data_IF_387582351279
#
_entry.id   IF_387582351279
#
_cell.length_a   1.000
_cell.length_b   1.000
_cell.length_c   1.000
_cell.angle_alpha   90.00
_cell.angle_beta   90.00
_cell.angle_gamma   90.00
#
_symmetry.space_group_name_H-M   'P 1'
#
loop_
_entity.id
_entity.type
_entity.pdbx_description
1 polymer ?
#
# COMPACT_ATOMS: atom_id res chain seq x y z
N UNK A 1 -23.34 23.89 -20.52
CA UNK A 1 -22.36 23.93 -19.44
C UNK A 1 -21.82 22.32 -19.65
N UNK A 2 -20.48 21.97 -19.81
CA UNK A 2 -20.33 20.29 -20.05
C UNK A 2 -20.96 19.96 -19.06
N UNK A 3 -21.52 18.88 -19.12
CA UNK A 3 -21.76 17.81 -17.77
C UNK A 3 -20.60 17.88 -17.26
N UNK A 4 -20.77 17.75 -15.76
CA UNK A 4 -19.74 17.05 -14.84
C UNK A 4 -19.55 15.71 -14.84
N UNK A 5 -18.13 15.76 -15.11
CA UNK A 5 -17.70 14.43 -15.02
C UNK A 5 -18.01 13.41 -13.98
N UNK A 6 -17.89 12.21 -14.17
CA UNK A 6 -18.30 11.28 -13.07
C UNK A 6 -17.51 10.18 -12.94
N UNK A 7 -16.68 9.72 -12.33
CA UNK A 7 -15.92 8.14 -12.36
C UNK A 7 -16.62 7.43 -10.98
N UNK A 8 -16.35 5.90 -11.71
CA UNK A 8 -16.52 5.15 -10.79
C UNK A 8 -14.93 4.62 -9.88
N UNK A 9 -14.67 5.07 -8.53
CA UNK A 9 -13.30 4.42 -8.26
C UNK A 9 -13.26 2.86 -7.84
N UNK A 10 -12.63 2.00 -8.08
CA UNK A 10 -12.71 0.39 -7.48
C UNK A 10 -11.43 0.08 -6.59
N UNK A 11 -11.91 -0.30 -5.57
CA UNK A 11 -10.20 -0.51 -4.63
C UNK A 11 -11.22 -0.99 -3.51
N UNK A 12 -10.72 -2.03 -2.73
CA UNK A 12 -11.16 -2.86 -1.45
C UNK A 12 -10.62 -2.07 -0.55
N UNK A 13 -9.84 -1.28 -0.44
CA UNK A 13 -9.38 -1.06 0.94
C UNK A 13 -10.05 1.01 0.83
N UNK A 14 -10.47 1.70 1.49
CA UNK A 14 -10.72 2.71 1.51
C UNK A 14 -11.22 3.32 2.85
N UNK A 15 -11.38 4.60 3.35
CA UNK A 15 -11.79 5.24 4.61
C UNK A 15 -12.68 4.53 5.40
N UNK A 16 -12.21 4.27 6.55
CA UNK A 16 -11.16 4.69 7.39
C UNK A 16 -10.17 3.73 7.36
N UNK A 17 -9.92 3.17 6.64
CA UNK A 17 -8.08 2.23 6.32
C UNK A 17 -7.36 3.69 5.76
N UNK A 18 -6.47 3.63 6.12
CA UNK A 18 -5.45 4.47 5.65
C UNK A 18 -4.14 4.40 4.29
N UNK A 19 -5.43 4.55 3.51
CA UNK A 19 -5.19 4.26 2.07
C UNK A 19 -4.87 5.47 1.22
N UNK A 20 -4.04 5.93 0.37
CA UNK A 20 -3.97 7.06 -0.31
C UNK A 20 -4.89 7.10 -1.78
N UNK A 21 -5.47 5.96 -1.86
CA UNK A 21 -6.60 6.46 -3.00
C UNK A 21 -7.96 7.19 -2.04
N UNK A 22 -8.20 7.39 -0.62
CA UNK A 22 -8.81 8.40 0.16
C UNK A 22 -8.10 9.75 -0.42
N UNK A 23 -6.91 10.11 -0.37
CA UNK A 23 -6.61 11.61 -0.86
C UNK A 23 -6.74 11.56 -2.12
N UNK A 24 -6.48 10.48 -2.99
CA UNK A 24 -6.43 10.58 -4.86
C UNK A 24 -8.00 11.21 -4.88
N UNK A 25 -8.73 10.67 -4.33
CA UNK A 25 -10.45 10.47 -4.33
C UNK A 25 -11.11 12.05 -3.80
N UNK A 26 -10.07 12.19 -2.79
CA UNK A 26 -10.60 14.04 -2.51
C UNK A 26 -9.94 14.96 -3.40
N UNK A 27 -8.86 14.37 -4.10
CA UNK A 27 -8.51 15.69 -4.97
C UNK A 27 -9.60 15.43 -6.28
N UNK A 28 -9.92 14.37 -6.55
CA UNK A 28 -10.44 14.33 -7.44
C UNK A 28 -12.25 15.21 -7.41
N UNK A 29 -12.37 14.99 -6.22
CA UNK A 29 -13.79 16.02 -5.41
C UNK A 29 -13.70 17.15 -5.59
N UNK A 30 -12.40 17.80 -5.62
CA UNK A 30 -11.36 19.38 -5.32
C UNK A 30 -11.50 19.83 -6.79
N UNK A 31 -11.41 18.66 -7.70
CA UNK A 31 -11.14 19.36 -9.30
C UNK A 31 -12.56 18.96 -9.66
N UNK A 32 -13.47 19.04 -8.98
CA UNK A 32 -14.93 19.20 -9.45
C UNK A 32 -15.58 17.68 -10.01
N UNK A 33 -14.89 16.78 -9.77
CA UNK A 33 -15.19 15.55 -10.20
C UNK A 33 -16.23 14.53 -9.48
N UNK A 34 -17.14 14.09 -9.95
CA UNK A 34 -18.12 13.30 -9.15
C UNK A 34 -17.46 12.12 -9.06
N UNK A 35 -17.53 11.57 -7.53
CA UNK A 35 -16.96 9.92 -7.71
C UNK A 35 -17.99 9.26 -6.58
N UNK A 36 -17.71 8.24 -7.36
CA UNK A 36 -18.21 7.07 -6.34
C UNK A 36 -17.37 6.03 -6.37
N UNK A 37 -17.25 4.94 -4.80
CA UNK A 37 -16.71 4.16 -4.48
C UNK A 37 -16.92 3.11 -4.43
N UNK A 38 -16.40 1.76 -4.96
CA UNK A 38 -17.07 0.65 -5.18
C UNK A 38 -15.83 -0.08 -3.92
N UNK A 39 -16.02 -0.09 -2.90
CA UNK A 39 -14.80 -0.53 -2.11
C UNK A 39 -15.21 -2.23 -1.25
N UNK A 40 -14.12 -2.64 -0.25
CA UNK A 40 -14.49 -3.36 1.02
C UNK A 40 -15.05 -2.97 2.16
N UNK A 41 -15.74 -3.56 3.39
CA UNK A 41 -15.88 -3.74 4.60
C UNK A 41 -14.49 -3.01 5.33
N UNK A 42 -14.21 -1.86 6.26
CA UNK A 42 -12.97 -1.75 6.71
C UNK A 42 -12.25 -2.58 7.69
N UNK A 43 -11.35 -3.68 7.22
CA UNK A 43 -10.75 -4.58 8.32
C UNK A 43 -9.42 -4.52 8.40
N UNK A 44 -8.68 -3.84 7.45
CA UNK A 44 -6.91 -3.83 7.18
C UNK A 44 -6.39 -3.18 8.45
N UNK A 45 -5.10 -3.46 8.99
CA UNK A 45 -4.41 -4.48 8.94
C UNK A 45 -4.73 -5.02 9.82
N UNK A 46 -5.26 -5.43 10.86
CA UNK A 46 -5.35 -6.63 12.07
C UNK A 46 -6.59 -7.46 11.10
N UNK A 47 -7.53 -7.56 10.15
CA UNK A 47 -8.28 -8.55 9.80
C UNK A 47 -9.75 -8.19 11.13
N UNK A 48 -9.67 -6.90 11.69
CA UNK A 48 -10.73 -6.80 12.79
C UNK A 48 -12.29 -5.76 11.99
N UNK A 49 -12.76 -5.80 12.30
CA UNK A 49 -14.01 -4.65 11.70
C UNK A 49 -13.65 -3.24 12.49
N UNK A 50 -13.40 -2.39 12.05
CA UNK A 50 -13.59 -0.96 12.65
C UNK A 50 -14.48 -0.35 13.12
N UNK A 51 -14.61 0.44 14.36
CA UNK A 51 -15.89 1.21 14.93
C UNK A 51 -17.01 1.17 13.94
N UNK A 52 -18.31 0.50 14.18
CA UNK A 52 -19.25 1.04 13.96
C UNK A 52 -19.63 0.28 12.17
N UNK A 53 -18.64 -0.80 11.69
CA UNK A 53 -18.92 -1.97 10.52
C UNK A 53 -18.42 -3.49 11.47
N UNK A 54 -19.50 -4.07 9.95
CA UNK A 54 -19.83 -5.12 10.63
C UNK A 54 -19.82 -6.41 9.38
N UNK A 55 -20.03 -7.84 9.31
CA UNK A 55 -20.37 -8.20 8.27
C UNK A 55 -22.05 -8.31 7.64
N UNK A 56 -22.46 -7.21 8.45
CA UNK A 56 -23.95 -6.80 8.01
C UNK A 56 -23.66 -5.37 7.53
N UNK A 57 -22.84 -4.46 7.50
CA UNK A 57 -22.79 -3.22 7.14
C UNK A 57 -21.89 -2.55 8.26
N UNK A 58 -22.31 -1.12 7.49
CA UNK A 58 -23.31 -0.42 6.62
C UNK A 58 -22.25 -0.81 5.30
N UNK A 59 -23.49 -0.91 4.21
CA UNK A 59 -22.91 -1.13 3.01
C UNK A 59 -22.64 0.05 1.94
N UNK A 60 -23.70 1.10 2.28
CA UNK A 60 -23.63 2.59 1.63
C UNK A 60 -23.78 3.57 2.66
N UNK A 61 -22.49 4.61 2.19
CA UNK A 61 -22.57 5.59 3.36
C UNK A 61 -21.86 6.80 2.09
N UNK A 62 -21.96 8.35 2.90
CA UNK A 62 -21.27 9.37 2.26
C UNK A 62 -20.19 9.59 2.85
N UNK A 63 -19.48 10.03 1.95
CA UNK A 63 -17.68 10.72 2.61
C UNK A 63 -17.30 11.44 1.76
N UNK A 64 -17.25 12.80 1.94
CA UNK A 64 -16.49 13.76 1.46
C UNK A 64 -17.96 14.12 -0.09
N UNK A 65 -18.97 13.67 -0.21
CA UNK A 65 -19.68 14.16 -1.32
C UNK A 65 -19.30 12.89 -2.05
N UNK A 66 -19.07 11.99 -1.61
CA UNK A 66 -18.46 10.60 -2.73
C UNK A 66 -19.72 9.65 -2.01
N UNK A 67 -20.02 9.04 -2.70
CA UNK A 67 -21.13 7.69 -2.55
C UNK A 67 -20.07 6.40 -2.10
N UNK A 68 -19.97 5.55 -1.21
CA UNK A 68 -19.51 4.82 -0.76
C UNK A 68 -20.22 3.35 -0.97
N UNK A 69 -20.18 2.38 -1.99
CA UNK A 69 -20.87 1.05 -2.06
C UNK A 69 -19.59 0.16 -1.38
N UNK A 70 -20.49 -0.28 -0.28
CA UNK A 70 -19.05 -1.37 0.59
C UNK A 70 -19.68 -2.82 0.42
N UNK A 71 -18.67 -3.62 -0.05
CA UNK A 71 -18.61 -5.09 -0.45
C UNK A 71 -18.52 -5.78 0.44
N UNK A 72 -18.85 -6.86 0.82
CA UNK A 72 -18.70 -8.03 2.21
C UNK A 72 -17.18 -8.67 1.81
N UNK A 73 -16.64 -8.93 2.78
CA UNK A 73 -15.19 -9.68 2.63
C UNK A 73 -15.12 -10.72 3.51
N UNK A 74 -14.36 -11.57 3.63
CA UNK A 74 -13.69 -12.26 4.64
C UNK A 74 -12.37 -11.64 5.04
N UNK A 75 -12.62 -11.14 6.26
CA UNK A 75 -11.21 -10.75 6.97
C UNK A 75 -9.95 -11.60 7.23
N UNK A 76 -8.92 -10.43 6.94
CA UNK A 76 -7.81 -11.32 7.24
C UNK A 76 -7.16 -11.78 8.73
N UNK A 77 -8.10 -12.24 9.69
CA UNK A 77 -8.01 -12.53 10.90
C UNK A 77 -6.63 -13.12 11.04
N UNK A 78 -6.32 -12.83 12.13
CA UNK A 78 -4.72 -13.37 12.32
C UNK A 78 -3.70 -13.90 11.58
N UNK A 79 -3.66 -13.14 10.16
CA UNK A 79 -2.94 -13.28 8.96
C UNK A 79 -1.97 -14.38 8.65
N UNK A 80 -3.59 -15.41 8.70
CA UNK A 80 -3.44 -16.72 7.77
C UNK A 80 -3.01 -16.73 6.26
N UNK A 81 -2.56 -17.52 5.78
CA UNK A 81 -2.14 -18.00 4.53
C UNK A 81 -3.64 -17.67 3.91
N UNK A 82 -4.27 -18.90 4.56
CA UNK A 82 -5.77 -19.36 4.17
C UNK A 82 -6.77 -17.91 4.25
N UNK A 83 -6.28 -17.17 5.29
CA UNK A 83 -7.46 -16.25 5.58
C UNK A 83 -7.31 -15.14 4.81
N UNK A 84 -6.35 -14.84 4.30
CA UNK A 84 -5.38 -14.22 3.17
C UNK A 84 -5.88 -14.14 1.91
N UNK A 85 -5.67 -15.32 1.65
CA UNK A 85 -6.07 -15.89 0.07
C UNK A 85 -7.81 -16.03 0.27
N UNK A 86 -8.41 -15.89 0.57
CA UNK A 86 -9.97 -16.12 0.94
C UNK A 86 -10.40 -14.48 0.72
N UNK A 87 -9.68 -13.52 2.05
CA UNK A 87 -9.65 -11.92 1.65
C UNK A 87 -9.75 -11.53 -0.07
N UNK A 88 -8.65 -12.41 -0.79
CA UNK A 88 -8.33 -11.96 -1.91
C UNK A 88 -8.80 -12.35 -2.94
N UNK A 89 -9.98 -13.61 -2.81
CA UNK A 89 -10.43 -14.18 -3.49
C UNK A 89 -12.38 -13.63 -3.22
N UNK A 90 -12.67 -13.42 -2.12
CA UNK A 90 -14.01 -12.97 -1.60
C UNK A 90 -14.64 -11.66 -2.21
N UNK A 91 -13.79 -10.88 -1.86
CA UNK A 91 -14.05 -9.28 -2.30
C UNK A 91 -14.51 -9.09 -3.57
N UNK A 92 -13.78 -9.41 -4.54
CA UNK A 92 -13.94 -9.12 -6.21
C UNK A 92 -15.29 -10.37 -6.53
N UNK A 93 -15.25 -10.85 -5.75
CA UNK A 93 -16.88 -11.64 -6.36
C UNK A 93 -17.98 -11.09 -5.43
N UNK A 94 -17.82 -10.53 -4.14
CA UNK A 94 -18.75 -9.91 -3.80
C UNK A 94 -18.76 -8.37 -4.59
N UNK A 95 -18.22 -7.08 -4.71
CA UNK A 95 -18.38 -6.52 -5.36
C UNK A 95 -18.34 -6.68 -6.84
N UNK A 96 -18.37 -7.88 -7.67
CA UNK A 96 -18.49 -7.99 -8.93
C UNK A 96 -20.29 -8.52 -8.55
N UNK A 97 -20.49 -8.96 -7.56
CA UNK A 97 -22.48 -9.16 -7.62
C UNK A 97 -22.76 -7.85 -7.27
N UNK A 98 -22.33 -6.69 -6.31
CA UNK A 98 -23.02 -5.63 -6.18
C UNK A 98 -23.08 -4.52 -7.15
N UNK A 99 -22.21 -4.90 -8.14
CA UNK A 99 -22.37 -3.64 -9.14
C UNK A 99 -23.53 -3.19 -9.82
N UNK A 100 -24.88 -4.24 -9.47
CA UNK A 100 -26.17 -3.79 -10.00
C UNK A 100 -26.43 -2.54 -8.57
N UNK A 101 -25.65 -2.50 -7.94
CA UNK A 101 -26.24 -1.43 -7.01
C UNK A 101 -25.84 -0.02 -7.17
N UNK A 102 -24.59 0.16 -8.41
CA UNK A 102 -24.47 1.39 -8.70
C UNK A 102 -25.36 2.12 -9.59
N UNK A 103 -25.42 3.25 -9.76
CA UNK A 103 -26.85 3.72 -10.36
C UNK A 103 -25.98 4.45 -11.77
N UNK A 104 -25.03 3.84 -12.62
CA UNK A 104 -24.74 4.45 -13.82
C UNK A 104 -24.15 5.39 -13.90
N UNK A 105 -24.10 5.83 -15.23
CA UNK A 105 -23.86 7.28 -15.57
C UNK A 105 -21.90 7.41 -15.58
N UNK A 106 -21.06 6.63 -14.98
CA UNK A 106 -20.11 7.47 -15.33
C UNK A 106 -19.21 7.54 -16.67
N UNK A 107 -18.16 8.20 -16.86
CA UNK A 107 -17.89 8.60 -17.93
C UNK A 107 -16.62 7.40 -17.65
N UNK A 108 -16.23 6.85 -16.69
CA UNK A 108 -14.19 6.25 -16.55
C UNK A 108 -14.82 4.85 -15.40
N UNK A 109 -13.96 3.92 -15.48
CA UNK A 109 -13.33 3.45 -14.32
C UNK A 109 -12.19 3.58 -13.86
N UNK A 110 -12.19 4.14 -12.61
CA UNK A 110 -10.55 3.91 -12.22
C UNK A 110 -10.44 2.94 -11.17
N UNK A 111 -9.39 2.18 -11.17
CA UNK A 111 -8.74 0.86 -10.13
C UNK A 111 -7.65 1.47 -9.30
N UNK A 112 -7.74 1.36 -8.33
CA UNK A 112 -6.74 2.11 -7.23
C UNK A 112 -5.82 0.27 -6.82
N UNK A 113 -5.42 -0.38 -7.50
CA UNK A 113 -5.00 -1.44 -7.26
C UNK A 113 -3.78 -1.95 -6.60
N UNK A 114 -3.99 -2.15 -5.09
CA UNK A 114 -2.89 -2.71 -4.21
C UNK A 114 -2.70 -3.71 -4.49
N UNK A 115 -3.24 -5.22 -3.73
CA UNK A 115 -3.37 -6.73 -4.05
C UNK A 115 -4.37 -6.86 -3.50
N UNK A 116 -4.57 -8.07 -4.26
CA UNK A 116 -4.99 -8.75 -5.35
C UNK A 116 -4.78 -8.03 -6.84
N UNK A 117 -4.08 -8.56 -7.72
CA UNK A 117 -4.68 -8.13 -9.29
C UNK A 117 -5.95 -8.27 -9.48
N UNK A 118 -6.72 -9.45 -8.48
CA UNK A 118 -7.85 -9.38 -8.87
C UNK A 118 -9.16 -8.74 -7.96
N UNK A 119 -8.51 -7.67 -7.74
CA UNK A 119 -9.43 -6.34 -7.05
C UNK A 119 -9.29 -5.47 -8.49
N UNK A 120 -9.55 -5.51 -9.80
CA UNK A 120 -9.47 -4.81 -11.10
C UNK A 120 -10.78 -5.93 -11.48
N UNK A 121 -11.27 -7.14 -11.25
CA UNK A 121 -12.12 -7.71 -11.90
C UNK A 121 -13.39 -6.85 -12.10
N UNK A 122 -13.88 -6.77 -10.72
CA UNK A 122 -15.37 -5.79 -10.64
C UNK A 122 -15.34 -4.42 -11.95
N UNK A 123 -14.32 -3.39 -11.33
CA UNK A 123 -13.89 -2.77 -12.63
C UNK A 123 -13.92 -3.02 -14.26
N UNK A 124 -13.03 -4.14 -14.60
CA UNK A 124 -13.42 -4.58 -16.12
C UNK A 124 -14.84 -5.33 -16.40
N UNK A 125 -15.05 -6.15 -15.40
CA UNK A 125 -17.04 -5.67 -15.71
C UNK A 125 -17.84 -5.12 -15.69
N UNK A 126 -17.44 -3.80 -15.06
CA UNK A 126 -18.74 -2.94 -15.17
C UNK A 126 -18.06 -1.90 -16.03
N UNK A 127 -17.04 -1.57 -16.73
CA UNK A 127 -16.43 -0.72 -17.76
C UNK A 127 -16.99 -1.73 -19.05
N UNK A 128 -16.57 -2.70 -19.42
CA UNK A 128 -17.10 -3.63 -20.52
C UNK A 128 -18.16 -3.53 -20.78
N UNK A 129 -19.19 -3.62 -19.39
CA UNK A 129 -20.47 -3.66 -19.82
C UNK A 129 -21.03 -2.28 -20.12
N UNK A 130 -20.51 -1.45 -19.58
CA UNK A 130 -21.10 0.09 -19.84
C UNK A 130 -20.13 1.00 -20.83
N UNK A 131 -19.30 -0.12 -21.69
CA UNK A 131 -18.27 0.85 -22.60
C UNK A 131 -17.98 2.01 -22.36
N UNK A 132 -17.46 1.62 -20.94
CA UNK A 132 -16.87 3.43 -20.66
C UNK A 132 -15.08 2.87 -20.42
N UNK A 133 -14.19 4.03 -20.50
CA UNK A 133 -12.75 3.43 -20.75
C UNK A 133 -12.57 2.77 -18.57
N UNK A 134 -11.39 2.43 -18.40
CA UNK A 134 -10.57 1.81 -17.70
C UNK A 134 -9.89 1.63 -17.52
N UNK A 135 -9.12 2.13 -16.52
CA UNK A 135 -7.67 2.91 -15.79
C UNK A 135 -7.34 1.57 -14.95
N UNK A 136 -6.29 1.02 -14.51
CA UNK A 136 -5.62 0.58 -13.70
C UNK A 136 -4.61 0.82 -13.33
N UNK A 137 -4.33 1.60 -12.18
CA UNK A 137 -3.04 1.85 -11.34
C UNK A 137 -3.05 1.00 -10.42
N UNK A 138 -1.17 0.69 -10.69
CA UNK A 138 -0.78 -0.66 -10.41
C UNK A 138 0.34 -0.09 -9.19
N UNK A 139 0.14 -1.05 -8.38
CA UNK A 139 0.69 -0.29 -7.39
C UNK A 139 2.01 -1.32 -6.70
N UNK A 140 1.42 -2.71 -6.53
CA UNK A 140 1.95 -3.58 -6.53
C UNK A 140 2.04 -5.02 -7.76
N UNK A 141 3.26 -5.14 -8.38
CA UNK A 141 2.56 -6.05 -9.56
C UNK A 141 2.37 -7.48 -8.65
N UNK A 142 1.67 -8.44 -9.76
CA UNK A 142 1.26 -9.69 -9.41
C UNK A 142 1.36 -10.94 -10.80
N UNK A 143 1.73 -11.94 -10.01
CA UNK A 143 1.34 -12.47 -8.74
C UNK A 143 2.71 -12.74 -8.14
N UNK A 144 4.03 -11.97 -7.90
CA UNK A 144 5.42 -12.32 -7.70
C UNK A 144 5.45 -11.75 -6.31
N UNK A 145 4.11 -10.94 -5.55
CA UNK A 145 3.70 -10.66 -4.11
C UNK A 145 3.31 -11.72 -3.33
N UNK A 146 2.16 -12.79 -4.31
CA UNK A 146 1.55 -13.67 -4.03
C UNK A 146 2.27 -14.81 -3.51
N UNK A 147 3.67 -15.11 -4.14
CA UNK A 147 4.42 -16.17 -4.00
C UNK A 147 5.45 -15.83 -2.62
N UNK A 148 5.63 -14.84 -2.40
CA UNK A 148 6.43 -14.53 -1.08
C UNK A 148 5.43 -14.87 0.02
N UNK A 149 4.30 -14.18 -0.20
CA UNK A 149 3.25 -14.75 1.15
C UNK A 149 2.67 -15.84 1.35
N UNK A 150 2.54 -16.40 0.22
CA UNK A 150 1.53 -17.80 -0.09
C UNK A 150 3.12 -18.76 0.35
N UNK A 151 4.08 -18.59 0.48
CA UNK A 151 5.49 -19.70 -0.49
C UNK A 151 4.76 -20.63 -1.63
N UNK A 152 4.66 -20.16 -2.44
CA UNK A 152 4.17 -20.91 -3.50
C UNK A 152 5.50 -21.50 -4.50
N UNK A 153 5.69 -22.36 -3.96
CA UNK A 153 6.82 -23.16 -4.49
C UNK A 153 6.43 -23.86 -6.21
N UNK A 154 5.56 -24.40 -6.64
CA UNK A 154 4.84 -24.99 -7.74
C UNK A 154 5.02 -24.34 -8.68
N UNK A 155 5.85 -24.74 -9.67
CA UNK A 155 6.19 -23.73 -11.04
C UNK A 155 5.23 -23.73 -12.05
N UNK A 156 3.95 -24.92 -12.11
CA UNK A 156 2.83 -24.63 -13.19
C UNK A 156 1.83 -23.49 -12.30
N UNK A 157 1.59 -23.95 -10.23
CA UNK A 157 0.56 -22.91 -10.10
C UNK A 157 1.23 -21.36 -10.31
N UNK A 158 2.71 -21.39 -10.66
CA UNK A 158 2.83 -20.35 -10.44
C UNK A 158 2.68 -19.29 -12.23
N UNK A 159 2.65 -19.89 -12.56
CA UNK A 159 2.39 -20.18 -14.55
C UNK A 159 0.77 -19.59 -14.64
N UNK A 160 0.27 -20.31 -13.89
CA UNK A 160 -1.60 -20.11 -13.63
C UNK A 160 -1.54 -18.82 -13.53
N UNK A 161 -1.11 -18.70 -11.93
CA UNK A 161 -0.93 -17.17 -11.73
C UNK A 161 -0.77 -16.17 -12.25
N UNK A 162 0.15 -16.36 -13.16
CA UNK A 162 1.08 -15.17 -13.84
C UNK A 162 0.22 -14.99 -15.03
N UNK A 163 -0.71 -16.00 -15.99
CA UNK A 163 -1.81 -15.66 -17.17
C UNK A 163 -2.60 -15.52 -16.63
N UNK A 164 -2.94 -15.48 -15.13
CA UNK A 164 -4.25 -14.89 -14.88
C UNK A 164 -4.06 -13.58 -15.16
N UNK A 165 -2.97 -12.76 -14.18
CA UNK A 165 -2.09 -12.01 -13.70
C UNK A 165 -2.39 -10.48 -14.76
N UNK A 166 -1.36 -11.36 -16.01
CA UNK A 166 -1.68 -10.72 -17.38
C UNK A 166 -2.36 -10.46 -18.55
N UNK A 167 -3.97 -11.71 -18.27
CA UNK A 167 -5.12 -11.40 -18.59
C UNK A 167 -5.91 -10.39 -18.16
N UNK A 168 -5.46 -10.20 -16.91
CA UNK A 168 -6.53 -8.77 -16.68
C UNK A 168 -5.98 -7.63 -16.62
N UNK A 169 -4.64 -7.53 -16.42
CA UNK A 169 -3.75 -6.07 -17.08
C UNK A 169 -4.24 -5.73 -18.13
N UNK A 170 -3.86 -6.61 -19.24
CA UNK A 170 -4.15 -6.40 -20.64
C UNK A 170 -5.78 -6.29 -21.04
N UNK A 171 -6.89 -6.10 -19.95
CA UNK A 171 -8.31 -5.56 -19.89
C UNK A 171 -8.46 -3.83 -19.61
N UNK A 172 -7.34 -3.41 -18.96
CA UNK A 172 -6.70 -2.08 -19.22
C UNK A 172 -6.81 -1.06 -20.31
N UNK A 173 -7.89 -0.38 -20.69
CA UNK A 173 -7.32 0.81 -21.62
C UNK A 173 -6.14 1.44 -21.62
N UNK A 174 -6.03 1.90 -20.08
CA UNK A 174 -4.85 2.00 -19.67
C UNK A 174 -4.28 1.52 -18.26
N UNK A 175 -2.87 1.34 -17.97
CA UNK A 175 -2.39 1.33 -16.70
C UNK A 175 -1.35 2.26 -16.53
N UNK A 176 -1.60 2.66 -14.91
CA UNK A 176 -0.51 3.63 -14.26
C UNK A 176 0.56 2.87 -13.34
N UNK A 177 1.88 2.68 -13.64
CA UNK A 177 2.68 2.51 -12.68
C UNK A 177 3.39 3.49 -11.99
N UNK A 178 3.98 3.14 -11.07
CA UNK A 178 4.43 4.04 -9.71
C UNK A 178 6.16 4.18 -10.11
N UNK A 179 6.57 3.09 -11.67
CA UNK A 179 7.92 3.99 -11.70
C UNK A 179 8.29 2.85 -12.65
N UNK A 180 9.42 3.78 -13.48
CA UNK A 180 9.81 3.52 -14.78
C UNK A 180 10.52 1.88 -15.30
N UNK A 181 10.30 1.18 -13.69
CA UNK A 181 11.20 0.05 -13.75
C UNK A 181 9.87 -1.38 -13.85
N UNK A 182 8.52 -0.48 -12.95
CA UNK A 182 7.92 -1.49 -13.24
C UNK A 182 6.60 -1.00 -14.65
N UNK A 183 6.95 0.49 -15.16
CA UNK A 183 6.24 0.39 -16.67
C UNK A 183 6.61 -0.93 -17.90
N UNK A 184 7.85 -0.93 -17.94
CA UNK A 184 9.00 -1.78 -18.41
C UNK A 184 8.30 -3.66 -18.50
N UNK A 185 8.20 -3.54 -17.24
CA UNK A 185 7.80 -5.07 -16.67
C UNK A 185 6.03 -5.05 -16.81
N UNK A 186 5.37 -4.42 -17.10
CA UNK A 186 3.98 -4.47 -17.82
C UNK A 186 4.07 -4.18 -18.97
N UNK A 187 4.75 -3.66 -20.06
CA UNK A 187 5.26 -3.61 -21.36
C UNK A 187 5.07 -4.66 -21.91
N UNK A 188 6.66 -5.66 -20.67
CA UNK A 188 6.59 -6.90 -21.06
C UNK A 188 5.35 -7.98 -21.03
N UNK A 189 5.20 -7.95 -20.02
CA UNK A 189 4.30 -9.09 -20.05
C UNK A 189 2.33 -8.95 -20.40
N UNK A 190 2.13 -7.15 -20.50
CA UNK A 190 0.86 -7.41 -21.35
C UNK A 190 1.21 -6.63 -22.81
N UNK A 191 2.36 -6.64 -23.43
CA UNK A 191 2.48 -6.45 -24.62
C UNK A 191 1.95 -4.74 -25.04
N UNK A 192 1.31 -4.46 -23.85
CA UNK A 192 0.65 -2.74 -24.43
C UNK A 192 1.93 -2.25 -24.37
N UNK A 193 2.11 -0.80 -25.23
CA UNK A 193 3.01 0.06 -26.02
C UNK A 193 2.84 0.94 -24.62
N UNK A 194 4.37 1.50 -24.41
CA UNK A 194 4.49 2.54 -23.29
C UNK A 194 4.00 3.94 -23.31
N UNK A 195 3.18 3.82 -24.26
CA UNK A 195 2.04 5.38 -24.28
C UNK A 195 0.54 4.53 -23.68
N UNK A 196 0.19 4.03 -23.26
CA UNK A 196 -0.83 3.27 -22.69
C UNK A 196 -0.21 3.23 -21.21
N UNK A 197 0.42 2.64 -21.18
CA UNK A 197 1.06 2.73 -19.61
C UNK A 197 2.06 3.97 -18.67
N UNK A 198 1.12 5.14 -18.15
CA UNK A 198 1.94 6.17 -17.44
C UNK A 198 2.52 5.90 -16.51
N UNK A 199 3.52 6.82 -16.24
CA UNK A 199 4.07 6.46 -14.95
C UNK A 199 3.85 7.65 -13.97
N UNK A 200 3.15 7.70 -12.95
CA UNK A 200 2.97 8.31 -11.83
C UNK A 200 3.36 7.91 -10.56
N UNK A 201 4.54 8.35 -10.09
CA UNK A 201 4.85 8.03 -8.85
C UNK A 201 4.22 8.13 -7.68
N UNK A 202 3.95 7.74 -6.75
CA UNK A 202 4.18 7.83 -5.23
C UNK A 202 3.84 9.40 -4.76
N UNK A 203 3.07 10.08 -4.13
CA UNK A 203 2.72 11.25 -3.99
C UNK A 203 3.56 11.58 -2.31
N UNK A 204 3.81 12.67 -1.80
CA UNK A 204 3.86 13.00 -0.35
C UNK A 204 2.44 13.48 0.03
N UNK A 205 1.98 13.01 1.43
CA UNK A 205 1.03 13.83 2.03
C UNK A 205 1.42 15.05 2.52
N UNK A 206 0.82 16.28 2.44
CA UNK A 206 0.94 17.45 2.43
C UNK A 206 1.74 17.58 3.80
N UNK A 207 0.82 16.78 5.17
CA UNK A 207 1.68 16.84 6.28
C UNK A 207 3.19 16.69 6.60
N UNK A 208 3.36 15.76 5.64
CA UNK A 208 5.07 15.80 5.34
C UNK A 208 5.71 16.99 5.05
N UNK A 209 5.41 17.09 4.44
CA UNK A 209 5.70 19.19 3.62
C UNK A 209 6.57 20.07 4.60
N UNK A 210 6.01 19.74 5.97
CA UNK A 210 6.60 20.80 7.12
C UNK A 210 7.08 19.87 8.36
N UNK A 211 8.18 20.10 8.57
CA UNK A 211 9.21 19.62 9.76
C UNK A 211 8.30 20.22 10.87
N UNK A 212 8.57 19.42 11.69
CA UNK A 212 7.69 19.64 13.07
C UNK A 212 8.97 19.12 14.78
N UNK A 213 9.71 19.61 14.34
CA UNK A 213 10.34 19.42 15.31
C UNK A 213 9.53 19.46 16.79
N UNK A 214 10.66 18.43 17.86
CA UNK A 214 9.69 17.96 19.09
C UNK A 214 10.45 18.34 20.24
N UNK A 215 10.41 18.70 21.10
CA UNK A 215 11.44 19.30 22.01
C UNK A 215 11.45 17.83 23.32
N UNK A 216 10.84 16.99 23.44
CA UNK A 216 10.56 16.11 23.90
C UNK A 216 11.30 14.80 23.46
N UNK A 217 11.53 14.90 22.06
CA UNK A 217 11.81 14.01 21.34
C UNK A 217 13.76 14.29 21.03
N UNK A 218 13.72 15.82 21.01
CA UNK A 218 14.97 16.18 20.97
C UNK A 218 15.96 16.04 22.22
N UNK A 219 15.23 16.35 23.56
CA UNK A 219 16.01 16.07 24.98
C UNK A 219 16.03 14.67 25.09
N UNK A 220 15.31 13.36 24.35
CA UNK A 220 15.65 12.22 24.46
C UNK A 220 16.47 11.73 23.43
N UNK A 221 16.66 12.22 22.25
CA UNK A 221 17.61 11.61 21.42
C UNK A 221 18.64 12.39 20.83
N UNK A 222 18.72 13.72 21.28
CA UNK A 222 19.38 14.76 21.00
C UNK A 222 20.63 14.71 21.61
N UNK A 223 21.90 15.51 20.48
CA UNK A 223 23.32 14.46 20.82
C UNK A 223 23.98 13.39 20.30
N UNK A 224 23.35 12.90 19.39
CA UNK A 224 23.37 11.36 18.62
C UNK A 224 23.40 11.90 17.63
N UNK A 225 24.02 11.08 16.25
CA UNK A 225 23.51 10.95 15.28
C UNK A 225 22.14 9.85 15.02
N UNK A 226 21.02 10.15 14.62
CA UNK A 226 19.66 9.88 14.41
C UNK A 226 19.54 9.22 13.36
N UNK A 227 19.74 8.08 13.00
CA UNK A 227 19.28 7.10 11.68
C UNK A 227 18.09 6.71 12.26
N UNK A 228 16.83 7.28 11.44
CA UNK A 228 15.62 6.81 11.40
C UNK A 228 15.16 6.25 10.43
N UNK A 229 14.40 5.39 10.60
CA UNK A 229 13.63 4.42 10.17
C UNK A 229 11.72 4.41 10.75
N UNK A 230 10.73 4.96 9.49
CA UNK A 230 9.45 5.22 9.90
C UNK A 230 8.75 3.96 9.08
N UNK A 231 7.88 2.62 9.37
CA UNK A 231 7.15 2.32 8.80
C UNK A 231 6.54 0.46 9.74
N UNK A 232 6.47 -0.18 8.66
CA UNK A 232 6.01 -1.54 9.38
C UNK A 232 7.23 -2.28 9.13
N UNK A 233 7.13 -3.24 10.15
CA UNK A 233 8.46 -4.11 10.20
C UNK A 233 8.05 -5.48 9.12
N UNK A 234 9.02 -5.58 8.39
CA UNK A 234 8.53 -6.66 7.73
C UNK A 234 9.87 -7.65 7.15
N UNK A 235 9.67 -8.75 6.68
CA UNK A 235 11.17 -9.26 6.10
C UNK A 235 11.39 -8.18 5.27
N UNK A 236 10.46 -7.69 4.26
CA UNK A 236 10.63 -6.98 2.76
C UNK A 236 11.62 -5.65 2.95
N UNK A 237 12.01 -5.29 4.71
CA UNK A 237 13.01 -3.87 4.92
C UNK A 237 14.28 -4.30 5.34
N UNK A 238 14.27 -5.91 5.33
CA UNK A 238 15.95 -5.99 5.49
C UNK A 238 16.75 -5.44 6.74
N UNK A 239 15.69 -5.17 7.79
CA UNK A 239 16.50 -4.11 9.19
C UNK A 239 17.42 -4.99 9.84
N UNK A 240 17.58 -6.30 9.75
CA UNK A 240 18.35 -7.04 10.29
C UNK A 240 19.33 -6.68 9.83
N UNK A 241 19.89 -6.21 8.47
CA UNK A 241 21.02 -5.90 7.75
C UNK A 241 21.14 -4.08 8.60
N UNK A 242 20.12 -3.33 8.40
CA UNK A 242 20.78 -1.88 9.00
C UNK A 242 21.50 -2.26 10.66
N UNK A 243 20.45 -2.91 11.50
CA UNK A 243 20.57 -3.10 12.82
C UNK A 243 22.44 -3.90 13.26
N UNK A 244 22.66 -4.51 12.05
CA UNK A 244 24.38 -5.41 12.06
C UNK A 244 25.26 -4.16 11.55
N UNK A 245 24.97 -3.40 10.44
CA UNK A 245 25.41 -2.61 10.52
C UNK A 245 25.63 -1.10 10.66
N UNK A 246 24.77 -0.61 11.45
CA UNK A 246 24.87 0.64 12.74
C UNK A 246 25.86 -0.34 13.91
N UNK A 247 25.77 -1.35 14.43
CA UNK A 247 26.78 -2.26 14.73
C UNK A 247 28.09 -2.42 14.89
N UNK A 248 28.27 -2.58 13.87
CA UNK A 248 29.72 -2.50 12.85
C UNK A 248 30.61 -1.45 12.94
N UNK A 249 29.41 -0.22 12.60
CA UNK A 249 30.09 0.72 12.18
C UNK A 249 30.51 1.71 13.81
N UNK A 250 29.78 1.03 15.01
CA UNK A 250 29.91 1.68 16.38
C UNK A 250 31.00 0.86 16.93
N UNK A 251 31.43 -0.75 16.88
CA UNK A 251 32.68 -1.09 16.63
C UNK A 251 33.40 -0.17 16.32
N UNK A 252 33.62 0.48 15.27
CA UNK A 252 34.86 0.88 14.36
C UNK A 252 34.91 2.38 15.05
N UNK A 253 34.42 2.95 16.01
CA UNK A 253 34.48 4.26 16.59
C UNK A 253 33.32 5.43 16.22
N UNK A 254 32.31 5.09 15.80
CA UNK A 254 31.21 5.69 15.42
C UNK A 254 30.60 5.78 16.18
N UNK A 255 30.61 5.98 17.71
CA UNK A 255 29.56 5.83 19.17
C UNK A 255 28.21 6.51 18.87
N UNK A 256 28.53 7.78 18.33
CA UNK A 256 27.46 8.52 18.39
C UNK A 256 26.08 7.91 17.30
N UNK A 257 26.28 6.90 16.64
CA UNK A 257 25.12 6.58 15.87
C UNK A 257 24.68 5.82 16.56
N UNK A 258 22.93 6.07 16.44
CA UNK A 258 22.00 5.80 17.28
C UNK A 258 20.50 5.50 15.76
N UNK A 259 20.26 4.39 15.57
CA UNK A 259 19.47 3.82 15.08
C UNK A 259 17.83 3.66 16.03
N UNK A 260 16.88 4.63 15.19
CA UNK A 260 15.89 4.74 15.68
C UNK A 260 14.52 4.35 14.82
N UNK A 261 14.02 3.08 15.11
CA UNK A 261 13.05 2.36 14.88
C UNK A 261 11.39 2.86 15.15
N UNK A 262 10.58 3.29 14.40
CA UNK A 262 9.59 4.08 14.85
C UNK A 262 8.68 3.53 13.77
N UNK A 263 7.57 2.66 14.30
CA UNK A 263 6.73 1.64 13.99
C UNK A 263 6.87 0.23 14.63
N UNK A 264 5.92 -0.88 13.96
CA UNK A 264 5.79 -2.13 14.42
C UNK A 264 5.57 -2.95 13.10
N UNK A 265 5.36 -4.44 13.73
CA UNK A 265 4.94 -5.33 12.40
C UNK A 265 5.64 -6.62 13.02
N UNK A 266 5.50 -7.48 12.07
CA UNK A 266 5.55 -9.16 11.91
C UNK A 266 7.22 -9.46 12.56
N UNK A 267 8.39 -8.81 12.16
CA UNK A 267 9.80 -8.56 12.29
C UNK A 267 9.63 -8.37 13.40
N UNK A 268 8.97 -7.57 14.75
CA UNK A 268 9.62 -6.64 15.47
C UNK A 268 10.45 -7.74 16.89
N UNK A 269 9.77 -9.00 17.04
CA UNK A 269 10.57 -9.62 17.33
C UNK A 269 12.01 -10.91 17.04
N UNK A 270 11.28 -10.39 16.32
CA UNK A 270 12.58 -10.82 15.11
C UNK A 270 14.12 -10.09 15.59
N UNK A 271 14.09 -8.38 15.25
CA UNK A 271 14.64 -7.36 14.98
C UNK A 271 15.35 -7.37 16.72
N UNK A 272 14.09 -7.62 17.75
CA UNK A 272 14.53 -7.28 19.22
C UNK A 272 15.65 -8.76 19.58
N UNK A 273 15.38 -9.51 18.85
CA UNK A 273 16.20 -10.43 19.40
C UNK A 273 17.36 -10.40 18.58
N UNK A 274 17.59 -9.72 17.37
CA UNK A 274 19.07 -9.60 16.84
C UNK A 274 19.77 -8.23 17.42
N UNK A 275 19.55 -7.56 18.14
CA UNK A 275 19.46 -6.42 18.58
C UNK A 275 20.53 -6.75 20.28
N UNK A 276 19.80 -8.06 20.90
CA UNK A 276 20.62 -8.56 21.75
C UNK A 276 21.71 -9.60 21.80
N UNK A 277 21.19 -10.20 20.64
CA UNK A 277 22.50 -10.67 20.06
C UNK A 277 23.97 -10.09 19.63
N UNK A 278 23.32 -9.07 19.12
CA UNK A 278 25.00 -7.83 18.72
C UNK A 278 24.85 -7.19 19.83
N UNK A 279 24.58 -7.71 21.05
CA UNK A 279 24.55 -6.57 22.27
C UNK A 279 24.92 -5.11 21.65
N UNK A 280 23.69 -4.74 20.88
CA UNK A 280 23.16 -3.27 20.53
C UNK A 280 22.09 -1.98 20.81
N UNK A 281 21.90 -2.54 22.38
CA UNK A 281 20.90 -2.00 23.17
C UNK A 281 21.05 -0.59 23.17
N UNK A 282 22.40 0.11 23.17
CA UNK A 282 22.67 1.20 23.56
C UNK A 282 22.39 1.69 22.00
N UNK A 283 22.51 1.20 21.28
CA UNK A 283 22.62 1.88 19.81
C UNK A 283 20.91 1.94 18.83
N UNK A 284 20.32 0.72 19.28
CA UNK A 284 19.03 0.77 18.85
C UNK A 284 17.55 1.21 20.07
N UNK A 285 17.08 1.98 19.50
CA UNK A 285 15.78 1.91 20.05
C UNK A 285 14.41 1.72 19.27
N UNK A 286 13.95 0.87 20.01
CA UNK A 286 12.51 0.56 18.86
C UNK A 286 11.02 2.00 19.60
N UNK A 287 11.06 2.72 18.92
CA UNK A 287 10.06 3.71 19.71
C UNK A 287 8.57 3.72 19.92
N UNK A 288 8.19 2.04 18.77
CA UNK A 288 7.01 1.75 18.63
C UNK A 288 5.69 2.62 17.25
N UNK A 289 4.63 2.23 17.44
CA UNK A 289 3.86 2.64 16.19
C UNK A 289 3.18 4.29 16.50
N UNK A 290 3.29 5.38 15.81
CA UNK A 290 2.51 6.54 15.81
C UNK A 290 1.99 6.56 15.12
N UNK A 291 0.87 8.05 15.28
CA UNK A 291 0.27 8.33 13.85
C UNK A 291 0.70 8.58 12.55
N UNK A 292 0.47 9.01 11.41
CA UNK A 292 0.91 8.86 10.68
C UNK A 292 1.40 10.69 10.73
N UNK A 293 0.13 11.48 11.14
CA UNK A 293 0.45 12.96 11.51
C UNK A 293 2.09 13.20 12.30
N UNK A 294 2.64 12.37 13.35
CA UNK A 294 3.17 12.64 14.02
C UNK A 294 4.60 11.75 13.51
N UNK A 295 5.05 11.15 12.31
CA UNK A 295 5.96 10.88 11.62
C UNK A 295 7.13 12.08 11.62
N UNK A 296 6.10 13.39 10.83
CA UNK A 296 7.40 14.50 10.86
C UNK A 296 8.13 15.16 11.68
N UNK A 297 7.81 14.84 13.33
CA UNK A 297 8.31 14.49 14.58
C UNK A 297 9.92 14.31 14.30
N UNK A 298 9.67 12.98 13.50
CA UNK A 298 10.80 11.76 13.54
C UNK A 298 11.38 12.20 12.70
N UNK A 299 11.16 12.46 11.58
CA UNK A 299 11.52 12.92 10.57
C UNK A 299 12.24 14.21 10.83
N UNK A 300 11.97 15.54 11.25
CA UNK A 300 12.80 16.85 12.07
C UNK A 300 14.32 16.19 13.18
N UNK A 301 13.80 15.07 13.45
CA UNK A 301 15.00 14.73 14.58
C UNK A 301 15.84 14.27 13.90
N UNK A 302 15.73 13.69 12.94
CA UNK A 302 16.38 12.44 12.05
C UNK A 302 17.52 13.32 11.53
N UNK A 303 19.09 12.77 11.38
CA UNK A 303 20.16 13.36 10.83
C UNK A 303 20.01 12.83 9.63
N UNK A 304 19.55 11.22 9.52
CA UNK A 304 19.47 10.96 8.04
C UNK A 304 18.40 9.75 8.13
N UNK A 305 17.59 9.78 6.95
CA UNK A 305 16.11 8.58 7.18
C UNK A 305 16.36 7.46 6.51
N UNK A 306 16.04 6.35 7.17
CA UNK A 306 16.69 5.04 6.47
C UNK A 306 15.61 4.34 5.59
N UNK A 307 15.35 4.29 3.77
CA UNK A 307 14.71 3.28 3.12
C UNK A 307 15.62 2.20 2.80
N UNK A 308 14.82 0.95 3.11
CA UNK A 308 15.54 -0.20 2.78
C UNK A 308 14.93 -0.62 2.49
N UNK A 309 14.80 -1.74 1.52
CA UNK A 309 14.08 -3.13 1.20
C UNK A 309 15.53 -4.58 0.67
N UNK A 310 14.87 -5.73 1.14
CA UNK A 310 15.43 -7.09 0.87
C UNK A 310 16.35 -6.94 -0.50
N UNK A 311 17.03 -7.48 -1.21
CA UNK A 311 17.48 -7.68 -2.47
C UNK A 311 16.67 -9.00 -3.73
N UNK A 312 15.45 -8.12 -4.09
CA UNK A 312 14.64 -9.23 -4.37
C UNK A 312 14.16 -8.34 -6.10
N UNK A 313 14.54 -8.91 -7.14
CA UNK A 313 13.70 -8.63 -8.28
C UNK A 313 12.75 -8.02 -8.42
N UNK A 314 11.56 -8.49 -8.14
CA UNK A 314 10.63 -8.16 -7.71
C UNK A 314 10.11 -6.42 -7.05
N UNK A 315 10.91 -6.27 -6.02
CA UNK A 315 10.94 -5.27 -4.87
C UNK A 315 11.22 -4.54 -5.54
N UNK A 316 12.71 -4.41 -6.53
CA UNK A 316 13.12 -3.22 -7.38
C UNK A 316 12.75 -2.57 -8.27
N UNK A 317 11.34 -3.33 -8.74
CA UNK A 317 10.13 -2.59 -9.26
C UNK A 317 9.50 -1.86 -8.22
N UNK A 318 9.68 -1.77 -7.57
CA UNK A 318 8.80 -0.59 -6.38
C UNK A 318 9.83 0.38 -6.28
N UNK A 319 9.06 1.84 -5.35
CA UNK A 319 9.35 2.61 -4.94
C UNK A 319 8.60 2.50 -3.37
N UNK A 320 9.22 2.21 -2.37
CA UNK A 320 8.86 2.80 -1.48
C UNK A 320 7.74 4.14 -0.81
N UNK A 321 6.76 3.61 -0.35
CA UNK A 321 5.67 5.19 -0.19
C UNK A 321 6.76 6.56 0.73
N UNK A 322 7.82 5.65 1.27
CA UNK A 322 8.47 6.50 2.69
C UNK A 322 9.81 7.09 1.80
N UNK A 323 9.93 7.14 0.49
CA UNK A 323 10.76 7.64 -0.21
C UNK A 323 10.34 8.97 -0.80
N UNK A 324 8.66 9.19 -0.48
CA UNK A 324 7.86 10.31 -1.15
C UNK A 324 7.62 11.22 -0.10
N UNK A 325 7.28 10.55 1.32
CA UNK A 325 6.90 10.93 2.49
C UNK A 325 7.82 11.83 3.50
#
# INVERSE_FOLDING_TARGET
>A
MPSQKKILVVTQHFWPENFRINDIVEGFLQDGIAVDVLCGLPNYPKGEWFPGYSAAGPFEEEWHGALLYRCKEVPRRGNTSVNIFLNYVSWPWYAAHALHRLPGGYDAVFCFNTSPVLMCWPAIRYAKKHHIPFTNYVLDIWPENLYSVLNVKNKALRAIAQGVSDALYKKADRLIAMSEPLQQRLCQRTGMPPQKIAVIPQYCEDFYAVPQPDAALQAQFGGRFNLVFTGTFTPAQSLETVITAVQDARSRGADMLHLLLVGDGMSRAALEAKVKELHAEDAVTFYGSVPATDIPKFTALADALIVCLSDSPDLGLTVPAKVAS
#
